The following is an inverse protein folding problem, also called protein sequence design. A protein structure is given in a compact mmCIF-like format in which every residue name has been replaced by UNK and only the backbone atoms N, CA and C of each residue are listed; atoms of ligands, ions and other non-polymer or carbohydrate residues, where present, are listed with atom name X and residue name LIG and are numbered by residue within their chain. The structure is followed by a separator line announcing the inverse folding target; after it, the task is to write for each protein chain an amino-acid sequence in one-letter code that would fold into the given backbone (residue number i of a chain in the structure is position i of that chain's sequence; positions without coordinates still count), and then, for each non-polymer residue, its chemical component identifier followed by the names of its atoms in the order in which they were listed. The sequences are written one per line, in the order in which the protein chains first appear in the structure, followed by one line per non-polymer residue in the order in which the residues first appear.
data_IF_484368520814
#
_entry.id   IF_484368520814
#
_cell.length_a   1.000
_cell.length_b   1.000
_cell.length_c   1.000
_cell.angle_alpha   90.00
_cell.angle_beta   90.00
_cell.angle_gamma   90.00
#
_symmetry.space_group_name_H-M   'P 1'
#
loop_
_entity.id
_entity.type
_entity.pdbx_description
1 polymer ?
#
# COMPACT_ATOMS: atom_id res chain seq x y z
N UNK A 1 -39.25 -34.35 -8.95
CA UNK A 1 -38.52 -34.39 -7.84
C UNK A 1 -37.29 -33.87 -8.89
N UNK A 2 -36.81 -32.52 -8.43
CA UNK A 2 -35.30 -32.25 -9.59
C UNK A 2 -34.01 -32.71 -9.06
N UNK A 3 -33.21 -33.14 -10.25
CA UNK A 3 -32.02 -33.52 -9.88
C UNK A 3 -30.47 -32.39 -9.40
N UNK A 4 -30.70 -32.28 -8.25
CA UNK A 4 -29.71 -31.76 -7.93
C UNK A 4 -27.96 -31.39 -8.52
N UNK A 5 -27.74 -30.09 -9.20
CA UNK A 5 -26.47 -29.81 -9.26
C UNK A 5 -25.46 -29.39 -8.27
N UNK A 6 -24.58 -30.63 -8.32
CA UNK A 6 -23.20 -30.55 -7.32
C UNK A 6 -22.46 -29.36 -8.16
N UNK A 7 -22.11 -28.62 -7.28
CA UNK A 7 -20.99 -27.73 -7.84
C UNK A 7 -20.22 -28.61 -7.36
N UNK A 8 -18.68 -28.09 -8.17
CA UNK A 8 -17.40 -28.86 -7.65
C UNK A 8 -17.01 -28.00 -6.05
N UNK A 9 -16.96 -28.25 -5.10
CA UNK A 9 -16.28 -27.40 -4.08
C UNK A 9 -14.56 -27.41 -4.41
N UNK A 10 -14.16 -25.89 -4.99
CA UNK A 10 -13.18 -25.56 -4.93
C UNK A 10 -12.01 -26.09 -3.81
N UNK A 11 -11.23 -27.25 -3.72
CA UNK A 11 -10.54 -27.12 -2.22
C UNK A 11 -9.94 -26.00 -1.95
N UNK A 12 -9.86 -25.36 -0.79
CA UNK A 12 -9.22 -24.18 -0.14
C UNK A 12 -8.02 -25.21 0.53
N UNK A 13 -6.90 -25.26 -0.47
CA UNK A 13 -5.77 -25.63 0.01
C UNK A 13 -4.79 -24.29 1.10
N UNK A 14 -5.19 -24.23 2.52
CA UNK A 14 -4.29 -23.46 3.17
C UNK A 14 -3.33 -23.77 3.29
N UNK A 15 -1.89 -23.58 2.52
CA UNK A 15 -0.18 -23.88 2.87
C UNK A 15 -0.28 -22.75 3.51
N UNK A 16 -0.63 -23.09 5.35
CA UNK A 16 0.60 -22.52 6.52
C UNK A 16 2.42 -22.68 5.77
N UNK A 17 2.52 -21.46 4.77
CA UNK A 17 3.74 -21.89 4.40
C UNK A 17 4.53 -21.34 6.29
N UNK A 18 5.76 -22.14 6.56
CA UNK A 18 6.36 -21.77 7.78
C UNK A 18 6.47 -19.73 7.55
N UNK A 19 6.53 -19.46 8.58
CA UNK A 19 7.01 -18.04 8.54
C UNK A 19 8.65 -17.85 8.19
N UNK A 20 9.16 -17.78 7.23
CA UNK A 20 10.64 -17.74 6.55
C UNK A 20 10.65 -16.10 7.23
N UNK A 21 11.08 -16.27 8.19
CA UNK A 21 11.99 -14.88 8.91
C UNK A 21 13.29 -14.09 7.40
N UNK A 22 12.61 -13.76 6.55
CA UNK A 22 13.50 -13.46 4.96
C UNK A 22 13.79 -12.26 5.92
N UNK A 23 15.37 -11.94 5.61
CA UNK A 23 16.36 -11.00 6.32
C UNK A 23 15.91 -9.72 5.88
N UNK A 24 15.25 -9.05 6.45
CA UNK A 24 14.42 -7.71 6.39
C UNK A 24 15.40 -6.54 6.64
N UNK A 25 15.22 -5.46 5.35
CA UNK A 25 14.10 -5.74 4.84
C UNK A 25 14.28 -6.20 3.32
N UNK A 26 13.09 -7.00 2.64
CA UNK A 26 12.95 -7.46 1.62
C UNK A 26 14.03 -6.75 0.33
N UNK A 27 14.45 -7.92 -0.57
CA UNK A 27 15.36 -7.10 -1.57
C UNK A 27 14.65 -5.48 -2.57
N UNK A 28 13.48 -6.00 -2.72
CA UNK A 28 12.45 -4.90 -3.39
C UNK A 28 12.32 -3.61 -2.45
N UNK A 29 13.24 -3.64 -1.12
CA UNK A 29 13.03 -2.46 -0.36
C UNK A 29 14.15 -1.73 -0.55
N UNK A 30 15.22 -2.11 -1.23
CA UNK A 30 16.67 -1.47 -1.94
C UNK A 30 17.45 -1.12 -0.30
N UNK A 31 17.21 -1.99 0.51
CA UNK A 31 18.12 -1.70 1.79
C UNK A 31 17.89 -0.65 2.35
N UNK A 32 16.60 0.29 2.23
CA UNK A 32 16.18 1.33 3.02
C UNK A 32 15.18 0.75 3.68
N UNK A 33 14.69 1.39 4.61
CA UNK A 33 13.60 1.11 6.10
C UNK A 33 12.41 0.94 5.07
N UNK A 34 11.92 -0.25 5.33
CA UNK A 34 10.28 -0.91 5.14
C UNK A 34 9.68 -0.91 5.88
N UNK A 35 8.30 -0.89 6.11
CA UNK A 35 7.25 -1.12 7.20
C UNK A 35 7.42 -2.64 7.53
N UNK A 36 7.94 -3.46 8.49
CA UNK A 36 7.72 -4.51 8.66
C UNK A 36 6.01 -5.62 8.44
N UNK A 37 6.11 -6.64 8.00
CA UNK A 37 5.00 -7.32 7.87
C UNK A 37 5.20 -8.65 8.37
N UNK A 38 3.75 -9.14 9.02
CA UNK A 38 3.82 -11.17 9.08
C UNK A 38 2.45 -11.20 7.84
N UNK A 39 3.45 -12.48 6.92
CA UNK A 39 2.54 -12.88 5.95
C UNK A 39 1.61 -14.36 6.81
N UNK A 40 0.39 -13.78 6.53
CA UNK A 40 -0.82 -14.80 7.46
C UNK A 40 -1.43 -15.37 6.40
N UNK A 41 -1.78 -15.59 4.87
CA UNK A 41 -2.00 -16.24 4.18
C UNK A 41 -1.63 -15.63 2.97
N UNK A 42 -2.24 -16.72 1.82
CA UNK A 42 -2.26 -16.53 0.20
C UNK A 42 -3.48 -17.10 -0.52
N UNK A 43 -3.82 -16.25 -1.42
CA UNK A 43 -4.98 -15.95 -2.75
C UNK A 43 -4.22 -16.71 -4.24
N UNK A 44 -5.04 -17.04 -5.15
CA UNK A 44 -5.02 -16.71 -6.17
C UNK A 44 -3.97 -17.93 -6.51
N UNK A 45 -3.58 -18.15 -7.95
CA UNK A 45 -2.99 -18.96 -8.39
C UNK A 45 -1.14 -18.44 -8.66
N UNK A 46 0.12 -19.19 -9.29
CA UNK A 46 1.38 -18.69 -9.13
C UNK A 46 1.40 -17.59 -10.43
N UNK A 47 0.18 -17.41 -10.65
CA UNK A 47 0.95 -16.05 -11.92
C UNK A 47 0.23 -15.04 -11.33
N UNK A 48 -0.57 -14.67 -10.40
CA UNK A 48 -0.96 -13.60 -9.76
C UNK A 48 -1.67 -14.52 -8.27
N UNK A 49 -0.56 -14.41 -7.33
CA UNK A 49 -0.86 -14.51 -5.94
C UNK A 49 -0.97 -13.36 -5.16
N UNK A 50 -1.93 -13.34 -4.21
CA UNK A 50 -2.24 -12.41 -3.38
C UNK A 50 -2.06 -12.50 -2.38
N UNK A 51 -1.42 -11.80 -1.60
CA UNK A 51 -0.27 -12.07 -0.13
C UNK A 51 -0.91 -11.47 0.66
N UNK A 52 -1.40 -12.43 2.08
CA UNK A 52 -2.29 -11.20 3.11
C UNK A 52 -1.15 -11.07 4.09
N UNK A 53 -0.52 -10.13 4.22
CA UNK A 53 0.35 -9.35 4.98
C UNK A 53 -0.67 -8.54 6.39
N UNK A 54 -0.32 -9.33 7.54
CA UNK A 54 -0.53 -8.05 9.27
C UNK A 54 0.42 -7.50 8.93
N UNK A 55 0.62 -6.14 8.85
CA UNK A 55 1.23 -4.69 9.96
C UNK A 55 1.21 -4.29 10.82
N UNK A 56 2.31 -4.18 11.67
CA UNK A 56 1.56 -3.64 12.99
C UNK A 56 1.67 -2.16 13.17
N UNK A 57 0.72 -1.88 14.27
CA UNK A 57 1.00 -0.30 13.92
C UNK A 57 2.04 0.52 13.87
N UNK A 58 1.85 2.01 13.09
CA UNK A 58 3.73 2.50 12.45
C UNK A 58 3.08 3.51 12.49
N UNK A 59 4.31 4.73 12.61
CA UNK A 59 4.18 5.78 12.33
C UNK A 59 4.69 6.19 11.54
N UNK A 60 3.70 6.89 10.54
CA UNK A 60 3.95 7.96 8.83
C UNK A 60 3.73 9.36 8.58
N UNK A 61 4.50 9.97 8.49
CA UNK A 61 4.43 11.24 7.88
C UNK A 61 3.92 11.01 6.52
N UNK A 62 2.36 12.08 6.51
CA UNK A 62 0.85 12.00 5.66
C UNK A 62 0.68 13.16 5.53
N UNK A 63 -0.03 13.50 4.20
CA UNK A 63 -0.30 14.60 3.72
C UNK A 63 -2.15 14.24 2.49
N UNK A 64 -2.85 14.54 3.11
CA UNK A 64 -3.62 14.85 2.00
C UNK A 64 -3.99 15.88 0.56
N UNK A 65 -4.33 15.05 -0.48
CA UNK A 65 -4.45 15.89 -1.43
C UNK A 65 -5.84 15.33 -2.25
N UNK A 66 -6.33 16.52 -2.44
CA UNK A 66 -7.60 16.82 -3.16
C UNK A 66 -7.16 16.87 -4.84
N UNK A 67 -7.55 15.78 -5.59
CA UNK A 67 -6.93 15.88 -7.01
C UNK A 67 -7.98 14.82 -7.85
N UNK A 68 -7.98 15.00 -9.34
CA UNK A 68 -8.69 14.15 -10.50
C UNK A 68 -8.17 12.72 -10.35
N UNK A 69 -7.04 12.55 -9.97
CA UNK A 69 -6.16 10.92 -10.15
C UNK A 69 -5.38 10.60 -9.06
N UNK A 70 -4.73 9.19 -8.96
CA UNK A 70 -3.62 9.44 -8.42
C UNK A 70 -2.84 9.79 -8.40
N UNK A 71 -2.08 9.66 -9.95
CA UNK A 71 -0.86 10.45 -9.93
C UNK A 71 -0.82 11.77 -9.90
N UNK A 72 -1.70 12.35 -10.05
CA UNK A 72 -1.42 13.64 -9.69
C UNK A 72 -1.54 14.32 -7.66
N UNK A 73 -2.07 13.30 -7.11
CA UNK A 73 -2.07 13.49 -5.71
C UNK A 73 -0.35 12.94 -5.47
N UNK A 74 -0.30 11.45 -5.63
CA UNK A 74 1.14 11.34 -5.82
C UNK A 74 2.09 12.33 -6.00
N UNK A 75 2.77 12.75 -7.34
CA UNK A 75 3.74 13.88 -7.45
C UNK A 75 3.46 14.96 -6.19
N UNK A 76 2.22 15.10 -5.93
CA UNK A 76 1.74 16.46 -5.10
C UNK A 76 2.47 16.37 -3.54
N UNK A 77 1.82 15.10 -2.72
CA UNK A 77 2.08 14.65 -1.93
C UNK A 77 3.73 14.24 -1.47
N UNK A 78 4.24 13.54 -2.88
CA UNK A 78 5.65 13.29 -2.88
C UNK A 78 6.00 14.33 -2.12
N UNK A 79 5.99 15.25 -3.12
CA UNK A 79 6.62 16.94 -2.86
C UNK A 79 7.03 17.65 -1.50
N UNK A 80 5.72 17.57 -1.15
CA UNK A 80 5.63 17.67 0.35
C UNK A 80 6.20 17.20 1.37
N UNK A 81 6.21 16.01 1.26
CA UNK A 81 6.78 14.58 1.85
C UNK A 81 8.56 15.02 2.35
N UNK A 82 8.62 15.02 0.79
CA UNK A 82 9.97 14.94 0.06
C UNK A 82 10.66 16.77 0.94
N UNK A 83 10.06 17.52 0.87
CA UNK A 83 10.53 18.53 1.67
C UNK A 83 10.56 18.64 3.80
N UNK A 84 9.58 17.64 3.58
CA UNK A 84 9.96 17.68 5.17
C UNK A 84 11.14 16.89 5.61
N UNK A 85 10.81 15.29 4.55
CA UNK A 85 12.74 14.74 5.19
C UNK A 85 13.71 15.33 4.44
N UNK A 86 13.91 16.23 4.22
CA UNK A 86 14.74 17.33 3.30
C UNK A 86 15.08 18.27 4.55
N UNK A 87 14.23 18.53 5.80
CA UNK A 87 14.48 19.74 7.05
C UNK A 87 13.44 20.28 6.75
N UNK A 88 12.31 20.81 5.92
CA UNK A 88 11.42 20.95 6.75
C UNK A 88 10.54 20.58 7.96
N UNK A 89 10.95 20.69 8.85
CA UNK A 89 10.39 20.08 10.00
C UNK A 89 11.50 21.00 11.07
N UNK A 90 10.59 20.85 12.51
CA UNK A 90 10.76 21.47 13.85
C UNK A 90 12.19 21.40 14.08
N UNK A 91 12.75 20.56 14.12
CA UNK A 91 14.31 19.99 14.05
C UNK A 91 15.50 20.67 13.19
N UNK A 92 14.60 21.19 12.00
CA UNK A 92 15.43 21.15 10.80
C UNK A 92 16.32 20.31 9.91
N UNK A 93 16.36 18.95 10.44
CA UNK A 93 17.30 17.65 10.37
C UNK A 93 16.75 17.16 9.16
N UNK A 94 18.05 15.98 8.22
CA UNK A 94 17.42 15.27 7.65
C UNK A 94 16.75 13.80 8.00
N UNK A 95 15.72 13.47 7.84
CA UNK A 95 15.16 12.16 8.13
C UNK A 95 15.35 11.68 6.79
N UNK A 96 15.66 9.98 6.81
CA UNK A 96 15.87 9.30 5.90
C UNK A 96 14.82 8.76 4.70
N UNK A 97 14.95 8.80 3.56
CA UNK A 97 13.84 8.03 2.88
C UNK A 97 14.01 6.23 2.81
N UNK A 98 12.55 6.17 2.93
CA UNK A 98 11.82 4.61 2.99
C UNK A 98 11.25 4.11 1.99
N UNK A 99 10.78 3.42 1.87
CA UNK A 99 9.44 2.61 1.25
C UNK A 99 8.87 2.04 1.80
N UNK A 100 7.41 1.68 1.56
CA UNK A 100 7.48 2.69 -0.07
C UNK A 100 6.79 3.83 -0.13
N UNK A 101 6.48 4.06 -0.75
CA UNK A 101 5.44 5.50 -1.06
C UNK A 101 4.14 5.24 -1.37
N UNK A 102 3.63 5.62 -0.15
CA UNK A 102 1.76 4.73 -0.59
C UNK A 102 0.74 6.12 -0.75
N UNK A 103 0.12 5.43 -1.94
CA UNK A 103 -1.58 6.62 -1.70
C UNK A 103 -2.04 5.83 -1.94
N UNK A 104 -3.55 6.19 -0.98
CA UNK A 104 -4.74 5.41 -0.65
C UNK A 104 -5.69 6.46 -0.31
N UNK A 105 -6.75 5.99 -1.46
CA UNK A 105 -7.99 6.62 -1.45
C UNK A 105 -8.65 6.75 0.12
N UNK A 106 -8.77 8.04 0.42
CA UNK A 106 -9.52 8.58 1.92
C UNK A 106 -10.91 8.58 1.56
N UNK A 107 -10.82 9.69 0.25
CA UNK A 107 -12.51 9.59 -0.31
C UNK A 107 -12.96 10.12 -1.12
N UNK A 108 -13.60 9.11 -1.93
CA UNK A 108 -14.29 9.03 -3.23
C UNK A 108 -15.04 10.58 -3.27
N UNK A 109 -14.25 11.52 -4.58
CA UNK A 109 -15.85 12.50 -4.89
C UNK A 109 -17.09 11.83 -5.42
N UNK A 110 -17.61 12.66 -4.71
CA UNK A 110 -19.12 12.04 -5.63
C UNK A 110 -19.69 12.76 -6.62
N UNK A 111 -19.18 12.39 -8.11
CA UNK A 111 -19.75 12.96 -9.39
C UNK A 111 -18.78 13.38 -9.93
N UNK A 112 -18.79 13.68 -11.41
CA UNK A 112 -17.96 13.37 -12.56
C UNK A 112 -17.28 14.22 -12.71
N UNK A 113 -17.37 15.30 -11.63
CA UNK A 113 -16.44 16.51 -11.50
C UNK A 113 -15.85 16.85 -10.14
N UNK A 114 -16.06 15.75 -9.24
CA UNK A 114 -15.76 15.68 -7.84
C UNK A 114 -13.98 15.29 -8.03
N UNK A 115 -13.04 15.52 -7.10
CA UNK A 115 -12.00 15.43 -6.68
C UNK A 115 -12.15 14.62 -5.74
N UNK A 116 -11.38 13.19 -5.88
CA UNK A 116 -10.77 12.41 -4.90
C UNK A 116 -9.67 12.43 -4.34
N UNK A 117 -10.25 12.77 -2.58
CA UNK A 117 -9.07 13.00 -1.49
C UNK A 117 -8.52 11.76 -1.45
N UNK A 118 -6.70 11.92 -2.07
CA UNK A 118 -6.02 10.69 -1.41
C UNK A 118 -5.13 11.06 -0.54
N UNK A 119 -4.68 10.25 0.48
CA UNK A 119 -3.61 10.55 1.53
C UNK A 119 -2.52 9.68 0.46
N UNK A 120 -1.42 10.69 0.27
CA UNK A 120 0.27 10.39 0.50
C UNK A 120 0.81 9.72 1.58
N UNK A 121 1.44 8.83 2.20
CA UNK A 121 2.30 8.77 3.53
C UNK A 121 3.41 8.04 2.70
N UNK A 122 4.83 8.64 3.55
CA UNK A 122 6.22 7.99 3.66
C UNK A 122 6.08 6.98 5.22
N UNK A 123 6.73 6.34 5.18
CA UNK A 123 7.06 5.31 6.37
C UNK A 123 8.38 6.38 7.21
N UNK A 124 7.81 6.41 8.34
CA UNK A 124 8.89 7.10 9.34
C UNK A 124 9.99 5.90 9.66
N UNK A 125 11.50 6.12 9.03
CA UNK A 125 12.33 5.23 9.39
C UNK A 125 12.36 4.61 11.26
N UNK A 126 12.56 3.19 11.35
CA UNK A 126 12.85 2.96 12.77
C UNK A 126 13.42 3.86 13.95
N UNK A 127 14.53 4.66 13.28
CA UNK A 127 15.21 5.36 14.08
C UNK A 127 14.35 6.71 14.38
N UNK A 128 13.37 6.89 13.99
CA UNK A 128 12.06 7.98 14.48
C UNK A 128 10.94 7.58 14.64
N UNK A 129 10.21 5.99 14.93
CA UNK A 129 9.41 5.72 14.74
C UNK A 129 8.67 6.58 16.70
N UNK A 130 9.17 6.56 17.27
CA UNK A 130 8.58 7.66 18.80
C UNK A 130 9.27 8.85 18.62
N UNK A 131 10.21 9.96 17.99
CA UNK A 131 10.37 10.97 17.94
C UNK A 131 10.65 11.97 17.19
N UNK A 132 9.77 11.32 15.77
CA UNK A 132 9.84 12.06 14.70
C UNK A 132 9.34 13.52 14.35
N UNK A 133 10.49 14.35 14.21
CA UNK A 133 10.56 15.64 14.01
C UNK A 133 9.18 15.98 13.71
N UNK A 134 8.16 17.32 14.31
CA UNK A 134 6.93 17.54 13.83
C UNK A 134 7.16 18.75 12.91
N UNK A 135 6.40 18.48 11.44
CA UNK A 135 6.56 18.65 9.82
C UNK A 135 6.36 20.21 10.50
N UNK A 136 6.63 21.34 9.50
CA UNK A 136 5.96 23.12 10.00
C UNK A 136 5.47 23.18 8.57
N UNK A 137 4.79 22.57 7.85
CA UNK A 137 3.79 22.78 6.61
C UNK A 137 2.47 22.24 7.64
N UNK A 138 1.52 22.87 7.67
CA UNK A 138 -0.06 22.57 8.40
C UNK A 138 -0.64 21.47 7.30
N UNK A 139 -0.09 20.89 5.93
CA UNK A 139 -0.45 19.98 5.26
C UNK A 139 0.11 18.88 5.22
N UNK A 140 1.21 18.81 6.47
CA UNK A 140 1.86 17.31 6.62
C UNK A 140 1.55 16.84 8.01
N UNK A 141 1.54 15.57 8.39
CA UNK A 141 0.84 15.23 9.34
C UNK A 141 1.53 14.11 9.61
N UNK A 142 2.09 13.67 10.99
CA UNK A 142 2.30 12.35 11.35
C UNK A 142 1.05 11.53 12.08
N UNK A 143 0.80 10.56 11.15
CA UNK A 143 -0.23 9.71 11.25
C UNK A 143 0.25 8.26 11.73
N UNK A 144 -0.46 7.74 13.05
CA UNK A 144 -0.57 6.94 13.73
C UNK A 144 -1.28 5.60 12.80
N UNK A 145 -0.74 5.38 12.08
CA UNK A 145 -1.41 3.78 11.29
C UNK A 145 -1.72 2.37 12.19
N UNK A 146 -2.92 2.37 12.32
CA UNK A 146 -2.71 1.33 13.39
C UNK A 146 -2.89 -0.09 12.59
N UNK A 147 -2.38 -1.13 13.55
CA UNK A 147 -2.17 -2.86 12.95
C UNK A 147 -3.74 -3.07 11.89
N UNK A 148 -2.95 -3.75 10.66
CA UNK A 148 -4.41 -3.97 9.87
C UNK A 148 -3.71 -4.88 9.06
N UNK A 149 -4.53 -5.62 8.59
CA UNK A 149 -4.42 -7.13 7.55
C UNK A 149 -5.12 -6.81 6.21
N UNK A 150 -3.82 -7.03 5.56
CA UNK A 150 -3.78 -6.36 3.99
C UNK A 150 -3.94 -7.66 2.87
N UNK A 151 -4.90 -7.52 1.66
CA UNK A 151 -4.31 -8.05 0.93
C UNK A 151 -3.42 -7.60 -0.11
N UNK A 152 -2.25 -8.02 -0.70
CA UNK A 152 -1.38 -7.51 -1.20
C UNK A 152 -1.14 -7.71 -2.88
N UNK A 153 -1.30 -7.63 -3.58
CA UNK A 153 -1.01 -8.20 -5.61
C UNK A 153 0.19 -6.89 -5.71
N UNK A 154 0.86 -8.05 -6.04
CA UNK A 154 2.31 -7.42 -6.70
C UNK A 154 2.26 -7.26 -8.12
N UNK A 155 2.88 -6.73 -8.56
CA UNK A 155 3.40 -6.22 -10.40
C UNK A 155 4.72 -5.57 -10.44
N UNK A 156 4.97 -5.84 -11.87
CA UNK A 156 6.39 -5.13 -12.00
C UNK A 156 5.64 -3.67 -13.23
N UNK A 157 6.53 -3.53 -13.37
CA UNK A 157 6.72 -2.05 -15.19
C UNK A 157 6.22 -0.39 -14.36
N UNK A 158 6.50 0.45 -15.27
CA UNK A 158 5.34 1.87 -14.48
C UNK A 158 4.29 1.84 -14.35
N UNK A 159 3.50 2.66 -13.08
CA UNK A 159 1.99 1.93 -13.18
C UNK A 159 1.70 3.24 -12.91
N UNK A 160 1.05 3.71 -13.97
CA UNK A 160 -0.55 4.52 -13.86
C UNK A 160 -2.10 4.11 -13.25
N UNK A 161 -2.26 5.50 -13.39
CA UNK A 161 -3.87 5.28 -12.63
C UNK A 161 -4.34 3.69 -13.44
N UNK A 162 -4.50 4.21 -14.41
CA UNK A 162 -5.03 2.75 -14.80
C UNK A 162 -4.51 1.63 -14.75
N UNK A 163 -3.24 1.34 -14.59
CA UNK A 163 -2.79 -0.34 -14.63
C UNK A 163 -2.81 -0.32 -12.57
N UNK A 164 -2.67 0.44 -11.61
CA UNK A 164 -3.23 0.74 -10.69
C UNK A 164 -4.84 0.00 -10.55
N UNK A 165 -6.00 0.95 -11.04
CA UNK A 165 -7.08 -0.17 -11.32
C UNK A 165 -7.07 -1.21 -11.99
N UNK A 166 -6.52 -1.43 -12.43
CA UNK A 166 -6.29 -3.30 -13.14
C UNK A 166 -6.26 -3.98 -12.16
N UNK A 167 -5.39 -3.59 -11.21
CA UNK A 167 -4.62 -4.32 -10.22
C UNK A 167 -5.44 -4.21 -9.22
N UNK A 168 -6.14 -3.21 -9.10
CA UNK A 168 -7.12 -3.69 -7.69
C UNK A 168 -8.62 -4.18 -8.48
N UNK A 169 -8.68 -4.54 -9.68
CA UNK A 169 -10.02 -5.20 -10.02
C UNK A 169 -9.62 -6.62 -9.92
N UNK A 170 -8.23 -6.90 -10.55
CA UNK A 170 -7.60 -8.30 -9.91
C UNK A 170 -7.64 -8.90 -8.94
N UNK A 171 -7.22 -7.59 -7.82
CA UNK A 171 -7.13 -8.19 -6.83
C UNK A 171 -8.42 -8.26 -5.86
N UNK A 172 -9.57 -7.52 -5.88
CA UNK A 172 -10.64 -7.75 -5.87
C UNK A 172 -11.14 -8.79 -6.55
N UNK A 173 -11.23 -9.44 -7.68
CA UNK A 173 -11.42 -10.31 -8.22
C UNK A 173 -11.18 -11.99 -7.30
N UNK A 174 -10.26 -11.85 -7.02
CA UNK A 174 -9.22 -13.13 -6.30
C UNK A 174 -10.22 -13.14 -4.70
N UNK A 175 -10.20 -12.00 -4.03
CA UNK A 175 -10.56 -12.08 -2.97
C UNK A 175 -12.20 -12.42 -2.78
N UNK A 176 -13.33 -11.77 -3.97
CA UNK A 176 -14.58 -12.76 -4.17
C UNK A 176 -14.42 -14.04 -4.37
N UNK A 177 -13.58 -14.49 -5.25
CA UNK A 177 -13.51 -15.80 -5.67
C UNK A 177 -13.51 -16.49 -4.35
N UNK A 178 -12.48 -16.21 -3.25
CA UNK A 178 -11.61 -16.87 -2.23
C UNK A 178 -13.19 -16.69 -1.01
N UNK A 179 -14.21 -15.84 -1.33
CA UNK A 179 -15.25 -15.48 -0.66
C UNK A 179 -14.34 -15.03 1.06
N UNK A 180 -13.41 -14.18 0.69
CA UNK A 180 -12.80 -12.96 1.71
C UNK A 180 -13.15 -11.66 1.87
N UNK A 181 -13.45 -11.28 3.04
CA UNK A 181 -14.24 -9.76 2.71
C UNK A 181 -13.09 -8.94 2.95
N UNK A 182 -13.70 -7.98 2.42
CA UNK A 182 -12.55 -6.63 1.80
C UNK A 182 -13.50 -5.23 2.39
N UNK A 183 -12.74 -3.96 2.54
CA UNK A 183 -13.32 -2.57 2.10
C UNK A 183 -12.82 -2.67 0.88
N UNK A 184 -14.20 -2.72 -0.21
CA UNK A 184 -14.11 -2.34 -1.58
C UNK A 184 -14.39 -0.84 -1.81
N UNK A 185 -14.34 -0.25 -0.94
CA UNK A 185 -14.48 1.63 -0.98
C UNK A 185 -13.22 2.30 -1.08
N UNK A 186 -11.88 1.28 -0.63
CA UNK A 186 -10.83 2.07 -0.13
C UNK A 186 -9.59 1.33 -1.23
N UNK A 187 -8.69 1.68 -1.77
CA UNK A 187 -7.50 0.84 -1.70
C UNK A 187 -6.02 1.67 -1.57
N UNK A 188 -4.88 1.11 -1.81
CA UNK A 188 -3.67 1.59 -1.30
C UNK A 188 -2.45 1.35 -2.69
N UNK A 189 -2.25 2.01 -3.17
CA UNK A 189 -1.00 1.98 -4.60
C UNK A 189 0.22 1.95 -3.59
N UNK A 190 1.26 1.50 -3.78
CA UNK A 190 2.78 1.53 -2.98
C UNK A 190 3.54 1.27 -4.09
N UNK A 191 4.81 2.34 -4.09
CA UNK A 191 5.73 1.97 -5.31
C UNK A 191 6.89 2.14 -4.15
N UNK A 192 7.90 1.51 -4.70
CA UNK A 192 8.79 0.77 -4.19
C UNK A 192 10.15 1.66 -4.50
N UNK A 193 10.04 1.99 -6.17
CA UNK A 193 10.93 2.28 -6.72
C UNK A 193 11.20 3.50 -7.37
N UNK A 194 12.39 4.17 -7.54
CA UNK A 194 12.59 5.83 -7.53
C UNK A 194 11.99 5.61 -9.46
N UNK A 195 11.91 6.89 -10.23
CA UNK A 195 11.09 7.06 -11.69
C UNK A 195 13.14 6.50 -12.30
N UNK A 196 13.77 7.12 -11.98
CA UNK A 196 14.50 6.32 -13.12
C UNK A 196 15.03 5.02 -12.92
N UNK A 197 14.61 4.12 -12.46
CA UNK A 197 14.79 2.50 -12.68
C UNK A 197 13.52 1.98 -13.55
N UNK A 198 14.46 1.25 -14.73
CA UNK A 198 13.65 0.92 -16.14
C UNK A 198 13.14 -0.95 -15.54
N UNK A 199 14.08 -1.33 -15.00
CA UNK A 199 13.79 -2.86 -15.20
C UNK A 199 13.83 -3.21 -13.50
N UNK A 200 12.91 -4.36 -13.30
CA UNK A 200 12.48 -4.96 -12.03
C UNK A 200 12.06 -3.87 -11.35
N UNK A 201 11.15 -3.48 -11.75
CA UNK A 201 10.11 -2.55 -10.71
C UNK A 201 9.30 -3.45 -9.93
N UNK A 202 8.81 -2.71 -8.77
CA UNK A 202 8.22 -3.56 -7.60
C UNK A 202 7.31 -2.48 -7.12
N UNK A 203 5.77 -2.81 -7.54
CA UNK A 203 4.63 -1.69 -7.11
C UNK A 203 3.25 -3.17 -6.63
N UNK A 204 2.87 -2.32 -5.90
CA UNK A 204 1.38 -3.21 -5.30
C UNK A 204 0.55 -2.39 -5.01
N UNK A 205 -0.65 -2.89 -5.03
CA UNK A 205 -1.57 -3.03 -4.82
C UNK A 205 -2.41 -3.52 -3.32
N UNK A 206 -2.94 -2.90 -2.22
CA UNK A 206 -3.26 -3.07 -1.03
C UNK A 206 -4.52 -2.86 -0.89
N UNK A 207 -5.55 -3.96 -0.18
CA UNK A 207 -6.90 -3.80 0.06
C UNK A 207 -6.86 -3.94 1.30
N UNK A 208 -7.60 -3.19 2.30
CA UNK A 208 -7.63 -3.58 3.29
C UNK A 208 -8.76 -5.12 3.78
N UNK A 209 -8.60 -6.20 4.51
CA UNK A 209 -9.45 -6.77 5.24
C UNK A 209 -10.44 -6.34 5.79
N UNK A 210 -11.29 -7.37 6.24
CA UNK A 210 -12.85 -6.92 6.79
C UNK A 210 -12.87 -7.80 7.97
#
# INVERSE_FOLDING_TARGET
ISPGHKHPMLSILVLLAPAVSADWPPSFCHGIDCPKYTVTGNFGNDSNTLEVRKYPTALWTSTDVKANNEDTALMTGFGRLFSYISGANAKKEKVDMTSPVMCRVKEVGQGPFCNTTFTVSFFVPFKHQEDAPQPTDPSVYLDMVEDREVAVLQGSGYWYQKDVLNYVAKASKILDESDVKYNSSTYTFAGYDPPFRLFGRHNEVWIDLV
#
